data_IF_406581267448
#
_entry.id   IF_406581267448
#
_cell.length_a   1.000
_cell.length_b   1.000
_cell.length_c   1.000
_cell.angle_alpha   90.00
_cell.angle_beta   90.00
_cell.angle_gamma   90.00
#
_symmetry.space_group_name_H-M   'P 1'
#
loop_
_entity.id
_entity.type
_entity.pdbx_description
1 polymer ?
#
# COMPACT_ATOMS: atom_id res chain seq x y z
N UNK A 1 5.76 10.32 7.46
CA UNK A 1 4.70 10.13 6.17
C UNK A 1 5.21 9.23 5.24
N UNK A 2 4.39 8.54 4.61
CA UNK A 2 5.26 7.02 4.17
C UNK A 2 5.22 7.70 3.08
N UNK A 3 6.44 7.74 2.09
CA UNK A 3 6.43 8.20 0.71
C UNK A 3 6.65 7.22 -0.24
N UNK A 4 5.86 7.10 -1.46
CA UNK A 4 5.94 5.77 -2.28
C UNK A 4 7.23 6.29 -3.53
N UNK A 5 8.15 5.59 -3.41
CA UNK A 5 9.00 5.24 -4.65
C UNK A 5 8.61 5.24 -6.04
N UNK A 6 9.45 5.32 -7.07
CA UNK A 6 9.18 5.50 -8.46
C UNK A 6 8.84 3.41 -8.89
N UNK A 7 9.87 3.23 -8.14
CA UNK A 7 9.71 1.46 -7.72
C UNK A 7 8.30 0.87 -7.05
N UNK A 8 8.22 1.33 -6.26
CA UNK A 8 6.90 0.91 -5.57
C UNK A 8 5.35 0.67 -5.99
N UNK A 9 5.31 2.65 -6.98
CA UNK A 9 4.33 2.60 -8.34
C UNK A 9 4.46 1.07 -8.89
N UNK A 10 5.57 1.07 -9.43
CA UNK A 10 5.57 -0.18 -10.61
C UNK A 10 5.79 -1.31 -10.27
N UNK A 11 6.16 -1.88 -8.68
CA UNK A 11 5.73 -2.94 -8.02
C UNK A 11 3.98 -2.80 -8.25
N UNK A 12 3.63 -2.18 -7.36
CA UNK A 12 1.82 -2.19 -7.11
C UNK A 12 0.94 -2.38 -8.54
N UNK A 13 1.56 -1.28 -10.01
CA UNK A 13 1.11 -1.62 -11.25
C UNK A 13 1.07 -2.98 -11.49
N UNK A 14 2.14 -4.01 -10.96
CA UNK A 14 2.56 -4.96 -11.83
C UNK A 14 1.82 -6.05 -11.09
N UNK A 15 1.71 -5.97 -10.03
CA UNK A 15 1.11 -6.84 -9.23
C UNK A 15 -0.60 -6.52 -9.17
N UNK A 16 -1.18 -5.33 -9.47
CA UNK A 16 -2.52 -4.91 -9.72
C UNK A 16 -2.94 -5.42 -11.21
N UNK A 17 -2.14 -5.35 -11.85
CA UNK A 17 -2.14 -5.92 -13.57
C UNK A 17 -2.61 -7.79 -13.51
N UNK A 18 -1.35 -8.09 -12.50
CA UNK A 18 -1.75 -9.70 -12.80
C UNK A 18 -3.01 -9.86 -11.72
N UNK A 19 -3.22 -9.30 -10.64
CA UNK A 19 -4.31 -10.17 -9.94
C UNK A 19 -5.83 -9.64 -10.52
N UNK A 20 -5.72 -8.52 -11.39
CA UNK A 20 -7.32 -7.78 -11.77
C UNK A 20 -6.99 -7.99 -13.83
N UNK A 21 -6.14 -8.11 -14.46
CA UNK A 21 -5.94 -8.20 -15.70
C UNK A 21 -6.02 -6.97 -16.02
N UNK A 22 -6.21 -5.84 -15.16
CA UNK A 22 -6.35 -3.94 -16.02
C UNK A 22 -5.21 -3.61 -15.10
N UNK A 23 -4.49 -2.54 -16.73
CA UNK A 23 -3.94 -1.18 -16.06
C UNK A 23 -4.81 -0.25 -15.46
N UNK A 24 -3.77 0.45 -14.98
CA UNK A 24 -3.95 1.66 -13.97
C UNK A 24 -2.87 2.73 -14.49
N UNK A 25 -3.09 4.19 -14.05
CA UNK A 25 -2.46 4.94 -14.46
C UNK A 25 -1.57 4.97 -12.60
N UNK A 26 -0.21 5.82 -13.23
CA UNK A 26 0.53 5.97 -12.11
C UNK A 26 0.31 6.38 -10.92
N UNK A 27 -0.62 7.69 -11.45
CA UNK A 27 -1.51 8.60 -10.17
C UNK A 27 -2.72 7.44 -9.63
N UNK A 28 -3.30 6.58 -10.57
CA UNK A 28 -4.10 5.92 -9.71
C UNK A 28 -3.36 4.51 -8.96
N UNK A 29 -2.38 4.11 -9.15
CA UNK A 29 -1.19 3.46 -8.61
C UNK A 29 -1.11 4.02 -7.01
N UNK A 30 -0.42 5.34 -6.67
CA UNK A 30 -0.32 5.49 -6.17
C UNK A 30 -1.18 6.10 -5.30
N UNK A 31 -2.58 6.37 -5.53
CA UNK A 31 -3.57 6.66 -4.70
C UNK A 31 -3.74 5.50 -3.94
N UNK A 32 -4.14 4.30 -5.35
CA UNK A 32 -4.41 3.07 -4.17
C UNK A 32 -3.24 2.27 -3.14
N UNK A 33 -1.78 2.52 -3.69
CA UNK A 33 -0.74 1.83 -2.53
C UNK A 33 -1.11 2.83 -1.15
N UNK A 34 -1.26 4.57 -1.59
CA UNK A 34 -1.49 4.80 -0.29
C UNK A 34 -2.46 5.05 0.65
N UNK A 35 -3.72 4.83 -0.39
CA UNK A 35 -5.19 4.15 0.39
C UNK A 35 -4.67 2.76 1.22
N UNK A 36 -4.22 1.60 0.43
CA UNK A 36 -3.50 0.35 1.33
C UNK A 36 -3.19 0.72 3.02
N UNK A 37 -2.05 1.68 2.13
CA UNK A 37 -1.25 1.86 3.61
C UNK A 37 -1.92 2.50 5.16
N UNK A 38 -2.98 3.31 4.71
CA UNK A 38 -3.87 4.22 5.72
C UNK A 38 -4.85 2.69 6.19
N UNK A 39 -5.02 1.79 5.20
CA UNK A 39 -6.00 1.30 5.73
C UNK A 39 -4.91 -0.06 7.14
N UNK A 40 -4.13 -0.26 6.04
CA UNK A 40 -3.20 -1.02 7.36
C UNK A 40 -2.36 -0.51 8.46
N UNK A 41 -2.28 0.63 8.48
CA UNK A 41 -1.82 1.42 9.67
C UNK A 41 -3.24 1.80 10.28
N UNK A 42 -4.28 1.53 10.29
CA UNK A 42 -5.60 1.62 11.32
C UNK A 42 -5.87 0.46 11.46
N UNK A 43 -5.37 -0.75 10.90
CA UNK A 43 -5.67 -1.74 11.33
C UNK A 43 -4.64 -2.73 12.62
N UNK A 44 -3.41 -1.33 12.40
CA UNK A 44 -2.35 -1.60 13.71
C UNK A 44 -2.57 -0.66 14.76
N UNK A 45 -3.85 -1.04 15.49
CA UNK A 45 -4.11 -0.71 16.78
C UNK A 45 -2.40 -0.38 17.85
N UNK A 46 -1.71 0.35 18.41
CA UNK A 46 -0.54 0.31 18.54
C UNK A 46 -1.05 -0.62 20.15
N UNK A 47 -2.10 -1.23 20.86
CA UNK A 47 -2.53 -1.82 22.33
C UNK A 47 -2.96 -3.15 22.13
N UNK A 48 -2.45 -3.28 21.21
CA UNK A 48 -2.27 -5.13 20.41
C UNK A 48 -0.86 -6.04 20.80
N UNK A 49 0.00 -4.67 20.61
CA UNK A 49 1.53 -5.26 20.86
C UNK A 49 1.81 -5.73 22.23
N UNK A 50 1.88 -6.76 22.80
CA UNK A 50 2.51 -6.89 24.38
C UNK A 50 3.86 -6.35 24.31
N UNK A 51 4.10 -5.23 25.14
CA UNK A 51 5.29 -4.54 25.82
C UNK A 51 5.80 -5.88 26.34
N UNK A 52 6.68 -6.44 25.59
CA UNK A 52 7.57 -7.72 26.80
C UNK A 52 8.25 -7.21 27.68
N UNK A 53 7.59 -8.15 28.72
CA UNK A 53 7.89 -7.53 29.82
C UNK A 53 9.79 -7.81 30.13
#
# INVERSE_FOLDING_TARGET
>A
MIELTPQDVGEFKALFRKETGKDITDAQAREYALNLLHLVALVIRPESLPADQ
#
